data_IF_729367851195
#
_entry.id   IF_729367851195
#
_cell.length_a   1.000
_cell.length_b   1.000
_cell.length_c   1.000
_cell.angle_alpha   90.00
_cell.angle_beta   90.00
_cell.angle_gamma   90.00
#
_symmetry.space_group_name_H-M   'P 1'
#
loop_
_entity.id
_entity.type
_entity.pdbx_description
1 polymer ?
#
# COMPACT_ATOMS: atom_id res chain seq x y z
N UNK A 1 32.66 58.15 -7.89
CA UNK A 1 32.04 56.37 -8.71
C UNK A 1 31.72 55.60 -7.41
N UNK A 2 32.46 55.71 -6.01
CA UNK A 2 32.54 54.67 -4.95
C UNK A 2 31.06 54.32 -4.22
N UNK A 3 30.31 55.80 -3.85
CA UNK A 3 28.70 55.85 -3.11
C UNK A 3 28.11 54.26 -3.52
N UNK A 4 28.11 54.22 -5.18
CA UNK A 4 26.78 53.41 -5.68
C UNK A 4 27.56 51.97 -5.94
N UNK A 5 28.64 51.73 -5.59
CA UNK A 5 29.09 50.33 -5.51
C UNK A 5 28.82 49.76 -3.84
N UNK A 6 28.95 50.60 -2.59
CA UNK A 6 28.51 50.12 -1.65
C UNK A 6 26.83 49.52 -1.60
N UNK A 7 26.27 50.67 -2.06
CA UNK A 7 25.00 49.65 -1.86
C UNK A 7 24.37 48.70 -2.32
N UNK A 8 24.89 48.57 -4.03
CA UNK A 8 24.78 47.79 -4.78
C UNK A 8 25.20 46.27 -4.04
N UNK A 9 26.90 46.03 -3.14
CA UNK A 9 27.01 45.20 -2.41
C UNK A 9 26.01 44.87 -0.98
N UNK A 10 25.70 46.12 -0.46
CA UNK A 10 24.36 45.70 0.73
C UNK A 10 23.47 45.34 0.08
N UNK A 11 22.89 45.67 -0.99
CA UNK A 11 21.59 45.12 -1.21
C UNK A 11 21.88 43.58 -1.65
N UNK A 12 23.12 43.18 -2.42
CA UNK A 12 22.73 41.59 -2.61
C UNK A 12 22.96 40.94 -1.71
N UNK A 13 23.73 41.33 -0.96
CA UNK A 13 23.84 40.60 0.60
C UNK A 13 22.30 40.28 1.43
N UNK A 14 22.22 41.02 1.59
CA UNK A 14 20.14 41.23 2.30
C UNK A 14 19.43 40.04 1.13
N UNK A 15 19.50 40.34 -0.37
CA UNK A 15 18.99 39.28 -0.87
C UNK A 15 19.40 37.75 -0.64
N UNK A 16 20.32 37.65 -0.42
CA UNK A 16 21.42 36.41 -0.02
C UNK A 16 21.05 35.88 1.59
N UNK A 17 20.89 36.74 2.74
CA UNK A 17 20.39 36.44 3.60
C UNK A 17 18.75 36.15 3.73
N UNK A 18 18.07 37.12 3.14
CA UNK A 18 16.63 36.57 2.49
C UNK A 18 16.49 35.20 2.63
N UNK A 19 16.76 34.63 0.99
CA UNK A 19 16.87 33.36 0.76
C UNK A 19 17.43 32.89 1.66
N UNK A 20 18.52 32.76 2.06
CA UNK A 20 18.86 31.82 3.16
C UNK A 20 17.92 31.47 4.33
N UNK A 21 17.14 32.79 4.97
CA UNK A 21 16.20 32.53 5.74
C UNK A 21 15.02 31.83 5.53
N UNK A 22 14.91 32.19 3.91
CA UNK A 22 13.76 31.41 3.39
C UNK A 22 14.16 29.79 3.17
N UNK A 23 15.16 29.36 2.81
CA UNK A 23 15.60 28.10 2.68
C UNK A 23 15.94 27.29 4.14
N UNK A 24 16.00 28.17 5.38
CA UNK A 24 16.41 27.49 6.65
C UNK A 24 14.51 27.16 7.02
N UNK A 25 13.65 27.74 6.38
CA UNK A 25 12.11 27.76 6.73
C UNK A 25 12.12 26.23 6.61
N UNK A 26 12.89 25.14 5.68
CA UNK A 26 12.20 23.96 5.27
C UNK A 26 11.71 23.00 6.65
N UNK A 27 10.64 22.77 6.26
CA UNK A 27 10.33 21.62 7.01
C UNK A 27 10.11 21.56 8.74
N UNK A 28 9.11 22.50 9.57
CA UNK A 28 8.27 22.14 10.39
C UNK A 28 6.80 21.66 9.66
N UNK A 29 6.96 21.20 8.97
CA UNK A 29 5.56 20.60 8.34
C UNK A 29 5.00 19.46 9.80
N UNK A 30 4.31 19.84 10.66
CA UNK A 30 3.49 20.19 12.04
C UNK A 30 3.34 18.30 11.75
N UNK A 31 3.99 17.63 12.30
CA UNK A 31 3.55 16.29 12.76
C UNK A 31 2.61 15.83 12.56
N UNK A 32 1.71 15.73 11.46
CA UNK A 32 0.00 14.89 11.67
C UNK A 32 -0.10 13.88 13.12
N UNK A 33 -0.83 14.41 13.87
CA UNK A 33 -1.09 13.55 14.63
C UNK A 33 -1.06 12.40 14.79
N UNK A 34 -0.52 11.44 15.60
CA UNK A 34 -0.48 9.79 15.50
C UNK A 34 -1.93 9.61 15.52
N UNK A 35 -2.47 9.66 14.50
CA UNK A 35 -3.70 8.74 14.60
C UNK A 35 -4.04 7.46 14.70
N UNK A 36 -4.53 6.70 15.67
CA UNK A 36 -4.10 5.65 16.06
C UNK A 36 -4.70 4.71 14.88
N UNK A 37 -4.24 3.71 14.70
CA UNK A 37 -4.30 3.11 13.60
C UNK A 37 -4.97 1.66 14.14
N UNK A 38 -5.97 0.96 13.61
CA UNK A 38 -6.42 -0.07 13.87
C UNK A 38 -5.35 -1.19 13.11
N UNK A 39 -5.07 -1.98 13.79
CA UNK A 39 -4.55 -3.83 13.60
C UNK A 39 -5.65 -4.39 12.49
N UNK A 40 -5.13 -4.67 11.28
CA UNK A 40 -6.26 -5.62 10.38
C UNK A 40 -5.21 -6.66 10.16
N UNK A 41 -6.03 -8.02 10.23
CA UNK A 41 -5.33 -9.10 9.78
C UNK A 41 -5.78 -9.71 8.65
N UNK A 42 -5.48 -9.61 7.47
CA UNK A 42 -6.28 -10.48 6.09
C UNK A 42 -5.66 -11.41 6.04
N UNK A 43 -6.69 -12.57 5.61
CA UNK A 43 -6.19 -13.69 4.76
C UNK A 43 -6.73 -14.11 3.95
N UNK A 44 -6.21 -14.59 2.91
CA UNK A 44 -7.02 -14.42 1.42
C UNK A 44 -6.57 -15.85 0.91
N UNK A 45 -6.82 -17.09 -0.08
CA UNK A 45 -7.02 -18.32 -0.35
C UNK A 45 -7.43 -18.15 -2.10
N UNK A 46 -6.68 -18.74 -3.11
CA UNK A 46 -6.97 -18.51 -4.22
C UNK A 46 -6.14 -19.45 -5.15
N UNK A 47 -5.99 -18.57 -6.43
CA UNK A 47 -5.10 -19.40 -6.85
C UNK A 47 -4.43 -18.25 -8.50
N UNK A 48 -3.35 -18.54 -8.63
CA UNK A 48 -2.42 -18.01 -9.30
C UNK A 48 -2.57 -18.88 -10.48
N UNK A 49 -2.73 -18.12 -12.02
CA UNK A 49 -3.07 -18.64 -13.08
C UNK A 49 -1.95 -18.09 -14.04
N UNK A 50 -0.89 -18.95 -14.59
CA UNK A 50 -0.07 -18.33 -15.85
C UNK A 50 -0.60 -19.08 -16.66
N UNK A 51 -0.37 -18.37 -17.68
CA UNK A 51 -0.40 -18.81 -18.89
C UNK A 51 0.78 -18.70 -20.07
N UNK A 52 1.20 -19.50 -20.52
CA UNK A 52 2.41 -19.71 -21.71
C UNK A 52 1.51 -20.05 -23.10
N UNK A 53 2.25 -19.74 -23.97
CA UNK A 53 1.70 -20.30 -25.51
C UNK A 53 0.88 -21.52 -25.64
N UNK A 54 1.55 -22.69 -24.58
CA UNK A 54 0.80 -23.82 -25.18
C UNK A 54 -0.11 -24.45 -23.88
N UNK A 55 0.09 -23.52 -22.35
CA UNK A 55 0.08 -24.31 -21.19
C UNK A 55 -0.88 -23.16 -20.10
N UNK A 56 -1.87 -23.79 -19.59
CA UNK A 56 -1.97 -22.76 -18.23
C UNK A 56 -1.97 -23.49 -16.92
N UNK A 57 -1.49 -22.99 -16.61
CA UNK A 57 -0.64 -23.79 -15.20
C UNK A 57 -1.61 -22.93 -14.23
N UNK A 58 -2.24 -23.21 -13.27
CA UNK A 58 -2.76 -22.96 -11.54
C UNK A 58 -2.45 -23.49 -10.34
N UNK A 59 -1.82 -22.62 -9.54
CA UNK A 59 -1.25 -22.88 -8.63
C UNK A 59 -2.03 -22.00 -7.49
N UNK A 60 -1.88 -23.06 -6.42
CA UNK A 60 -2.73 -22.82 -5.25
C UNK A 60 -2.01 -21.33 -4.83
N UNK A 61 -2.47 -20.37 -4.03
CA UNK A 61 -1.91 -18.95 -3.37
C UNK A 61 -2.34 -18.79 -2.07
N UNK A 62 -1.85 -18.59 -1.15
CA UNK A 62 -2.18 -18.19 0.33
C UNK A 62 -1.87 -16.83 0.59
N UNK A 63 -2.23 -16.24 1.09
CA UNK A 63 -1.99 -14.58 1.41
C UNK A 63 -2.21 -14.44 2.74
N UNK A 64 -1.49 -13.83 3.61
CA UNK A 64 -1.62 -13.24 4.68
C UNK A 64 -0.65 -11.75 5.21
N UNK A 65 -1.28 -10.84 5.35
CA UNK A 65 -0.90 -9.65 5.51
C UNK A 65 -1.14 -8.76 7.20
N UNK A 66 -0.49 -8.37 7.76
CA UNK A 66 -1.23 -7.25 8.89
C UNK A 66 -0.85 -6.31 8.33
N UNK A 67 -1.80 -4.97 9.10
CA UNK A 67 -2.29 -3.57 8.54
C UNK A 67 -2.34 -3.00 10.01
N UNK A 68 -1.68 -1.90 9.82
CA UNK A 68 -2.08 -0.39 9.89
C UNK A 68 -3.12 0.19 9.24
N UNK A 69 -4.46 0.28 10.10
CA UNK A 69 -5.37 1.12 8.94
C UNK A 69 -5.90 2.36 9.63
N UNK A 70 -5.80 3.38 8.62
CA UNK A 70 -6.14 4.54 9.47
C UNK A 70 -7.26 5.00 8.45
N UNK A 71 -8.24 5.80 9.23
CA UNK A 71 -9.69 6.17 8.39
C UNK A 71 -9.07 7.76 7.81
N UNK A 72 -8.87 8.14 6.54
CA UNK A 72 -8.45 9.91 5.85
C UNK A 72 -9.64 9.52 5.14
N UNK A 73 -10.26 11.20 5.19
CA UNK A 73 -10.92 11.63 4.46
C UNK A 73 -11.85 10.32 3.14
N UNK A 74 -12.92 9.60 4.20
CA UNK A 74 -13.79 8.44 3.86
C UNK A 74 -12.98 7.68 2.95
N UNK A 75 -11.66 7.14 3.34
CA UNK A 75 -10.76 6.17 2.68
C UNK A 75 -10.42 5.34 3.65
N UNK A 76 -10.29 4.32 3.97
CA UNK A 76 -9.69 3.33 5.20
C UNK A 76 -8.01 3.00 4.52
N UNK A 77 -6.42 3.91 4.63
CA UNK A 77 -5.64 3.68 4.22
C UNK A 77 -4.88 2.69 5.17
N UNK A 78 -4.61 1.57 4.29
CA UNK A 78 -3.80 0.15 4.74
C UNK A 78 -2.06 0.68 4.31
N UNK A 79 -1.50 0.71 5.75
CA UNK A 79 0.34 0.05 5.93
C UNK A 79 0.57 -1.04 6.28
N UNK A 80 0.95 -2.30 5.46
CA UNK A 80 1.19 -3.14 5.41
C UNK A 80 2.48 -3.30 6.84
N UNK A 81 2.67 -4.06 7.53
CA UNK A 81 2.87 -4.55 8.77
C UNK A 81 4.21 -5.47 8.74
N UNK A 82 3.49 -6.13 8.38
CA UNK A 82 4.32 -7.74 8.09
C UNK A 82 2.98 -8.56 7.08
N UNK A 83 3.47 -9.65 6.31
CA UNK A 83 2.90 -10.13 5.60
C UNK A 83 3.50 -11.53 4.81
N UNK A 84 2.79 -12.51 4.45
CA UNK A 84 3.37 -13.76 3.77
C UNK A 84 2.72 -13.73 2.39
N UNK A 85 3.17 -14.39 1.05
CA UNK A 85 2.34 -14.83 -0.02
C UNK A 85 3.11 -16.61 -0.01
N UNK A 86 2.39 -17.30 -0.66
CA UNK A 86 2.53 -18.99 -0.68
C UNK A 86 1.89 -18.84 -2.00
N UNK A 87 2.88 -19.23 -3.08
CA UNK A 87 2.39 -19.51 -4.55
C UNK A 87 3.11 -21.18 -4.72
N UNK A 88 2.14 -22.48 -4.69
CA UNK A 88 2.58 -23.59 -4.69
C UNK A 88 3.34 -23.88 -3.52
N UNK A 89 4.42 -24.17 -3.53
CA UNK A 89 5.48 -24.23 -2.25
C UNK A 89 6.50 -23.57 -1.92
N UNK A 90 6.19 -22.51 -3.02
CA UNK A 90 7.31 -21.28 -2.44
C UNK A 90 6.55 -20.29 -1.37
N UNK A 91 7.40 -19.75 -0.73
CA UNK A 91 6.95 -18.73 0.55
C UNK A 91 7.46 -17.65 0.26
N UNK A 92 6.91 -16.66 -0.12
CA UNK A 92 7.73 -15.31 0.22
C UNK A 92 6.91 -14.21 1.15
N UNK A 93 8.13 -13.58 2.52
CA UNK A 93 7.83 -12.16 2.82
C UNK A 93 7.94 -10.98 2.14
N UNK A 94 6.80 -10.40 2.86
CA UNK A 94 6.37 -9.07 2.01
C UNK A 94 7.07 -8.31 2.57
N UNK A 95 7.76 -7.47 2.11
CA UNK A 95 8.57 -6.43 2.41
C UNK A 95 8.36 -4.82 2.90
N UNK A 96 7.64 -4.46 1.86
CA UNK A 96 6.98 -3.54 1.64
C UNK A 96 5.26 -3.53 1.20
N UNK A 97 4.49 -2.79 1.77
CA UNK A 97 2.78 -3.28 1.14
C UNK A 97 2.60 -1.49 1.37
N UNK A 98 1.33 -1.39 0.47
CA UNK A 98 0.60 -0.11 1.11
C UNK A 98 -0.93 -0.72 0.30
N UNK A 99 -1.88 -0.12 0.50
CA UNK A 99 -3.25 0.11 0.45
C UNK A 99 -4.12 0.96 0.70
N UNK A 100 -5.87 0.44 0.41
CA UNK A 100 -6.77 1.63 0.83
C UNK A 100 -8.19 0.44 0.51
N UNK A 101 -8.99 1.34 1.37
CA UNK A 101 -10.61 0.82 1.21
C UNK A 101 -11.17 2.26 0.32
N UNK A 102 -11.20 2.05 -0.22
CA UNK A 102 -12.35 3.44 -0.44
C UNK A 102 -13.85 3.26 -1.89
N UNK A 103 -14.28 3.96 -1.89
CA UNK A 103 -16.08 3.88 -2.31
C UNK A 103 -16.85 3.12 -1.71
N UNK A 104 -16.93 3.37 0.01
CA UNK A 104 -17.32 2.53 0.67
C UNK A 104 -19.18 3.49 0.86
N UNK A 105 -19.58 2.65 0.40
CA UNK A 105 -21.27 2.63 0.33
C UNK A 105 -22.17 1.27 1.42
N UNK A 106 -23.00 2.22 1.70
CA UNK A 106 -24.00 1.33 2.92
C UNK A 106 -25.12 0.24 2.20
N UNK A 107 -25.51 -0.45 2.45
CA UNK A 107 -26.09 -1.53 1.33
C UNK A 107 -26.73 -2.69 2.28
N UNK A 108 -28.20 -2.19 2.66
CA UNK A 108 -29.00 -3.25 3.17
C UNK A 108 -28.17 -4.07 4.57
N UNK A 109 -27.66 -3.40 5.04
CA UNK A 109 -27.41 -3.32 6.83
C UNK A 109 -25.13 -3.75 6.35
N UNK A 110 -25.11 -4.06 5.39
CA UNK A 110 -23.76 -4.44 4.89
C UNK A 110 -22.75 -2.88 4.64
N UNK A 111 -21.42 -3.13 4.85
CA UNK A 111 -20.77 -1.85 4.33
C UNK A 111 -20.15 -2.74 3.32
N UNK A 112 -19.88 -2.12 1.77
CA UNK A 112 -19.68 -2.61 0.56
C UNK A 112 -18.40 -1.52 0.71
N UNK A 113 -16.69 -1.74 0.05
CA UNK A 113 -15.79 -1.07 -0.57
C UNK A 113 -14.94 -2.03 -1.38
N UNK A 114 -14.79 -0.59 -2.18
CA UNK A 114 -13.15 -1.42 -3.23
C UNK A 114 -11.42 -1.23 -2.41
N UNK A 115 -11.16 -2.56 -2.23
CA UNK A 115 -9.89 -2.77 -1.65
C UNK A 115 -9.07 -2.87 -2.97
N UNK A 116 -7.98 -1.68 -2.80
CA UNK A 116 -6.32 -1.83 -3.48
C UNK A 116 -5.16 -2.35 -2.55
N UNK A 117 -4.44 -3.13 -2.80
CA UNK A 117 -3.14 -3.30 -1.92
C UNK A 117 -2.27 -4.31 -3.39
N UNK A 118 -0.87 -2.64 -3.00
CA UNK A 118 0.12 -3.17 -3.72
C UNK A 118 2.03 -3.04 -2.87
N UNK A 119 2.45 -4.23 -3.14
CA UNK A 119 3.82 -4.02 -2.61
C UNK A 119 4.47 -4.51 -3.22
N UNK A 120 5.36 -5.31 -2.55
CA UNK A 120 6.96 -6.44 -2.90
C UNK A 120 7.38 -7.49 -1.57
N UNK A 121 8.10 -8.47 -2.29
CA UNK A 121 7.95 -9.26 -1.06
C UNK A 121 9.16 -10.01 -1.81
N UNK A 122 10.07 -11.23 -0.93
CA UNK A 122 11.14 -12.08 -1.10
C UNK A 122 11.09 -12.55 -0.62
N UNK A 123 11.45 -14.24 -1.11
CA UNK A 123 11.61 -15.40 -0.59
C UNK A 123 12.72 -15.47 -0.12
N UNK A 124 13.78 -16.91 0.25
CA UNK A 124 14.95 -17.36 1.15
C UNK A 124 15.95 -17.14 0.20
N UNK A 125 15.77 -17.29 -0.88
CA UNK A 125 16.84 -16.78 -2.47
C UNK A 125 16.70 -15.71 -2.80
N UNK A 126 16.24 -14.73 -1.94
CA UNK A 126 16.54 -13.58 -2.55
C UNK A 126 15.75 -13.23 -3.43
N UNK A 127 14.70 -13.75 -4.46
CA UNK A 127 13.81 -13.37 -5.77
C UNK A 127 12.59 -12.42 -5.18
N UNK A 128 12.84 -11.54 -5.43
CA UNK A 128 11.77 -9.95 -5.41
C UNK A 128 10.37 -10.53 -6.54
N UNK A 129 9.34 -10.47 -5.75
CA UNK A 129 7.78 -10.71 -6.61
C UNK A 129 7.21 -9.16 -6.24
N UNK A 130 7.09 -8.46 -7.09
CA UNK A 130 6.18 -7.07 -7.01
C UNK A 130 4.62 -7.40 -6.94
N UNK A 131 3.64 -7.16 -6.47
CA UNK A 131 2.31 -7.43 -6.64
C UNK A 131 0.97 -6.19 -6.49
N UNK A 132 0.18 -6.40 -7.16
CA UNK A 132 -0.63 -5.58 -7.05
C UNK A 132 -2.05 -6.34 -7.50
N UNK A 133 -3.23 -6.16 -6.24
CA UNK A 133 -4.45 -6.50 -5.68
C UNK A 133 -5.65 -5.57 -5.93
N UNK A 134 -6.61 -6.00 -6.76
CA UNK A 134 -7.97 -5.17 -6.61
C UNK A 134 -9.14 -5.83 -6.20
N UNK A 135 -10.27 -5.44 -5.72
CA UNK A 135 -11.60 -6.01 -5.41
C UNK A 135 -12.58 -5.66 -4.51
N UNK A 136 -13.46 -6.66 -3.84
CA UNK A 136 -14.37 -5.85 -3.39
C UNK A 136 -14.05 -6.27 -1.68
N UNK A 137 -14.64 -5.76 -1.12
CA UNK A 137 -14.33 -6.16 0.71
C UNK A 137 -16.21 -5.70 0.90
N UNK A 138 -16.90 -6.64 2.03
CA UNK A 138 -18.08 -6.47 1.88
C UNK A 138 -17.81 -6.75 3.86
N UNK A 139 -18.31 -5.72 4.58
CA UNK A 139 -18.12 -6.15 5.73
C UNK A 139 -19.70 -6.21 6.22
N UNK A 140 -19.75 -7.53 7.44
CA UNK A 140 -21.14 -8.07 7.59
C UNK A 140 -21.13 -7.35 9.28
N UNK A 141 -21.52 -6.24 9.70
CA UNK A 141 -21.64 -5.41 11.23
C UNK A 141 -21.88 -6.58 12.34
N UNK A 142 -22.91 -7.44 11.61
CA UNK A 142 -23.57 -8.49 12.94
C UNK A 142 -22.77 -9.47 12.87
N UNK A 143 -21.82 -10.22 12.13
CA UNK A 143 -20.98 -11.01 12.09
C UNK A 143 -19.29 -10.63 12.82
N UNK A 144 -18.79 -9.36 12.75
CA UNK A 144 -17.90 -8.73 13.06
C UNK A 144 -17.08 -8.93 11.85
N UNK A 145 -17.40 -9.20 10.57
CA UNK A 145 -15.94 -9.95 9.81
C UNK A 145 -16.29 -9.27 8.49
N UNK A 146 -15.18 -8.88 7.91
CA UNK A 146 -15.14 -8.69 6.06
C UNK A 146 -14.85 -9.25 5.42
N UNK A 147 -15.57 -9.74 4.40
CA UNK A 147 -14.95 -10.65 3.44
C UNK A 147 -14.75 -9.98 1.85
N UNK A 148 -13.78 -10.55 1.45
CA UNK A 148 -12.74 -10.15 0.32
C UNK A 148 -12.86 -11.11 -0.84
N UNK A 149 -13.24 -10.00 -1.85
CA UNK A 149 -13.14 -11.13 -3.09
C UNK A 149 -11.84 -10.09 -4.28
N UNK A 150 -10.73 -10.42 -4.15
CA UNK A 150 -9.61 -9.85 -4.50
C UNK A 150 -9.24 -10.85 -5.89
N UNK A 151 -9.10 -9.93 -7.16
CA UNK A 151 -8.00 -10.13 -8.26
C UNK A 151 -6.72 -9.42 -8.21
N UNK A 152 -6.11 -9.53 -9.20
CA UNK A 152 -4.82 -9.19 -9.26
C UNK A 152 -3.32 -9.78 -10.22
N UNK A 153 -2.17 -9.16 -10.34
CA UNK A 153 -1.59 -9.59 -10.44
C UNK A 153 0.12 -9.64 -9.65
N UNK A 154 0.69 -10.85 -9.58
CA UNK A 154 1.86 -10.61 -8.93
C UNK A 154 3.30 -11.01 -10.48
N UNK A 155 4.19 -10.41 -10.39
CA UNK A 155 5.55 -10.17 -11.27
C UNK A 155 6.41 -10.47 -10.42
N UNK A 156 6.95 -11.77 -11.03
CA UNK A 156 8.77 -12.10 -10.48
C UNK A 156 9.56 -11.67 -11.57
N UNK A 157 10.75 -11.93 -11.21
CA UNK A 157 11.64 -11.90 -12.27
C UNK A 157 11.78 -12.94 -13.50
N UNK A 158 11.11 -14.37 -13.53
CA UNK A 158 11.12 -15.21 -14.31
C UNK A 158 9.60 -15.09 -14.88
N UNK A 159 8.83 -15.07 -13.89
CA UNK A 159 7.41 -15.44 -14.09
C UNK A 159 6.62 -14.44 -13.62
N UNK A 160 5.06 -14.29 -14.17
CA UNK A 160 3.83 -13.66 -13.71
C UNK A 160 2.69 -14.22 -14.15
N UNK A 161 2.27 -13.64 -12.67
CA UNK A 161 0.39 -14.47 -12.35
C UNK A 161 -0.67 -13.52 -12.22
N UNK A 162 -1.47 -14.17 -12.66
CA UNK A 162 -2.75 -13.56 -12.59
C UNK A 162 -3.71 -13.97 -11.61
N UNK A 163 -4.38 -13.54 -10.79
CA UNK A 163 -4.18 -14.11 -8.99
C UNK A 163 -6.16 -13.36 -9.58
N UNK A 164 -6.62 -14.68 -8.53
CA UNK A 164 -8.25 -14.99 -8.43
C UNK A 164 -7.94 -15.23 -6.38
N UNK A 165 -9.06 -14.48 -5.56
CA UNK A 165 -8.53 -14.40 -4.35
C UNK A 165 -9.90 -14.34 -3.66
N UNK A 166 -10.19 -15.10 -2.71
CA UNK A 166 -11.37 -15.10 -1.70
C UNK A 166 -10.39 -14.80 -0.46
N UNK A 167 -10.96 -14.24 0.44
CA UNK A 167 -10.05 -13.77 1.62
C UNK A 167 -11.48 -12.66 2.70
N UNK A 168 -10.57 -13.19 4.11
CA UNK A 168 -11.48 -12.32 5.19
C UNK A 168 -10.47 -11.46 5.91
N UNK A 169 -11.12 -10.09 6.33
CA UNK A 169 -10.31 -9.59 7.63
C UNK A 169 -10.96 -9.63 8.59
N UNK A 170 -10.09 -9.83 9.45
CA UNK A 170 -10.24 -9.60 11.25
C UNK A 170 -9.74 -8.86 11.60
N UNK A 171 -10.05 -8.78 12.94
CA UNK A 171 -9.00 -7.41 13.55
C UNK A 171 -9.22 -7.72 15.49
#
# INVERSE_FOLDING_TARGET
MMKSRYIKIGLAALVVLAVFAVLTLHSTAIAQEVQWGKNLVWRARGFAVTRDENITSRQLVLIGMRFEAQLVNRTIRLHVVNGTIKIGDVKYTVTEGVGGIGRIHRVDGYVVGIMVVRGTAVNEYGEQLTFKMFGRVIYAPDKHAAYTSMMGFIRGESEKYFLILEGLIGG
#
